data_IF_541609527159
#
_entry.id   IF_541609527159
#
_cell.length_a   1.000
_cell.length_b   1.000
_cell.length_c   1.000
_cell.angle_alpha   90.00
_cell.angle_beta   90.00
_cell.angle_gamma   90.00
#
_symmetry.space_group_name_H-M   'P 1'
#
loop_
_entity.id
_entity.type
_entity.pdbx_description
1 polymer ?
#
# COMPACT_ATOMS: atom_id res chain seq x y z
N UNK A 1 17.95 24.36 32.29
CA UNK A 1 17.93 24.23 30.84
C UNK A 1 17.89 22.94 30.36
N UNK A 2 17.35 22.11 30.30
CA UNK A 2 17.04 21.00 29.55
C UNK A 2 16.75 20.63 27.96
N UNK A 3 17.49 20.54 27.56
CA UNK A 3 17.59 19.90 26.04
C UNK A 3 17.19 18.68 25.81
N UNK A 4 15.81 18.73 25.21
CA UNK A 4 15.62 17.63 25.12
C UNK A 4 15.40 17.70 23.85
N UNK A 5 16.50 16.55 23.49
CA UNK A 5 16.87 16.19 22.41
C UNK A 5 15.35 15.19 21.81
N UNK A 6 14.85 16.25 20.67
CA UNK A 6 13.85 15.75 19.30
C UNK A 6 14.36 14.26 19.27
N UNK A 7 14.58 12.80 20.01
CA UNK A 7 15.21 11.90 19.31
C UNK A 7 14.16 11.63 18.44
N UNK A 8 15.01 11.55 17.37
CA UNK A 8 14.33 11.14 15.48
C UNK A 8 13.65 9.96 16.03
N UNK A 9 12.44 10.39 15.65
CA UNK A 9 11.42 8.88 15.36
C UNK A 9 11.97 8.23 14.14
N UNK A 10 12.07 6.70 14.70
CA UNK A 10 13.05 5.82 13.62
C UNK A 10 11.66 5.35 12.73
N UNK A 11 12.09 4.59 11.13
CA UNK A 11 11.49 4.70 10.49
C UNK A 11 10.28 4.05 10.52
N UNK A 12 9.99 2.94 11.62
CA UNK A 12 8.59 2.81 12.22
C UNK A 12 7.55 3.33 12.38
N UNK A 13 8.33 4.86 13.86
CA UNK A 13 7.30 5.68 14.11
C UNK A 13 6.52 6.46 13.04
N UNK A 14 7.44 6.58 11.81
CA UNK A 14 6.91 7.36 10.81
C UNK A 14 5.80 6.61 10.03
N UNK A 15 6.52 5.37 9.54
CA UNK A 15 5.49 4.26 8.91
C UNK A 15 3.77 4.09 9.28
N UNK A 16 4.32 4.11 10.88
CA UNK A 16 2.78 4.17 11.54
C UNK A 16 2.29 5.16 11.60
N UNK A 17 2.45 6.29 11.48
CA UNK A 17 1.84 7.16 11.65
C UNK A 17 0.86 7.76 10.21
N UNK A 18 1.76 7.55 9.43
CA UNK A 18 1.53 7.23 7.64
C UNK A 18 0.55 6.22 7.43
N UNK A 19 0.51 5.28 8.05
CA UNK A 19 -0.82 3.93 8.11
C UNK A 19 -2.18 4.78 8.58
N UNK A 20 -2.00 5.12 9.80
CA UNK A 20 -3.07 6.02 10.46
C UNK A 20 -3.89 6.97 9.54
N UNK A 21 -2.79 7.74 9.11
CA UNK A 21 -3.57 8.89 8.31
C UNK A 21 -3.87 8.80 7.21
N UNK A 22 -3.25 7.30 6.16
CA UNK A 22 -4.05 6.81 5.11
C UNK A 22 -5.29 6.01 5.45
N UNK A 23 -5.57 5.01 6.56
CA UNK A 23 -6.36 4.09 6.86
C UNK A 23 -7.87 5.68 7.51
N UNK A 24 -7.44 6.57 7.99
CA UNK A 24 -8.75 7.49 7.90
C UNK A 24 -9.44 8.24 6.99
N UNK A 25 -8.57 8.00 5.91
CA UNK A 25 -9.49 8.62 4.62
C UNK A 25 -9.36 7.39 3.83
N UNK A 26 -9.12 6.27 3.85
CA UNK A 26 -10.11 5.48 3.19
C UNK A 26 -11.08 5.45 4.25
N UNK A 27 -11.33 4.84 5.12
CA UNK A 27 -12.64 5.11 6.05
C UNK A 27 -13.83 6.25 5.29
N UNK A 28 -13.16 7.34 5.28
CA UNK A 28 -14.29 8.39 5.37
C UNK A 28 -14.50 7.90 3.54
N UNK A 29 -13.60 7.47 3.06
CA UNK A 29 -13.79 7.47 1.52
C UNK A 29 -15.04 6.10 0.99
N UNK A 30 -14.78 5.41 2.20
CA UNK A 30 -15.41 3.97 2.26
C UNK A 30 -16.95 3.89 2.17
N UNK A 31 -17.18 5.13 3.16
CA UNK A 31 -18.35 5.67 3.58
C UNK A 31 -19.51 6.32 2.14
N UNK A 32 -19.03 6.39 1.10
CA UNK A 32 -18.98 7.59 0.10
C UNK A 32 -19.77 6.53 -1.14
N UNK A 33 -20.47 7.07 -1.74
CA UNK A 33 -20.92 6.40 -2.90
C UNK A 33 -19.91 6.20 -3.73
N UNK A 34 -19.65 5.10 -5.03
CA UNK A 34 -18.76 4.93 -5.63
C UNK A 34 -18.36 6.52 -6.90
N UNK A 35 -17.36 6.26 -6.70
CA UNK A 35 -17.64 7.50 -7.81
C UNK A 35 -17.38 6.68 -9.53
N UNK A 36 -17.81 8.12 -10.34
CA UNK A 36 -17.81 7.28 -11.49
C UNK A 36 -16.47 8.13 -12.45
N UNK A 37 -15.98 7.41 -13.99
CA UNK A 37 -15.11 7.73 -14.29
C UNK A 37 -13.75 6.91 -14.22
N UNK A 38 -12.39 7.02 -14.73
CA UNK A 38 -10.96 6.45 -14.32
C UNK A 38 -9.95 7.12 -13.76
N UNK A 39 -9.01 6.39 -13.26
CA UNK A 39 -7.92 6.88 -13.13
C UNK A 39 -7.11 8.05 -14.12
N UNK A 40 -6.45 9.26 -13.64
CA UNK A 40 -5.15 9.22 -14.81
C UNK A 40 -4.37 7.89 -15.36
N UNK A 41 -3.72 7.25 -16.87
CA UNK A 41 -3.18 6.75 -16.69
C UNK A 41 -1.84 6.70 -16.01
N UNK A 42 -1.30 5.48 -16.04
CA UNK A 42 -0.08 4.74 -15.02
C UNK A 42 0.65 4.94 -16.24
N UNK A 43 1.81 5.72 -15.74
CA UNK A 43 3.03 6.16 -16.80
C UNK A 43 3.51 5.22 -17.48
N UNK A 44 3.76 4.13 -16.34
CA UNK A 44 4.56 3.23 -17.47
C UNK A 44 3.57 2.03 -18.77
N UNK A 45 2.45 2.49 -18.13
CA UNK A 45 1.26 1.15 -19.25
C UNK A 45 0.30 1.56 -19.48
N UNK A 46 -0.09 2.68 -19.58
CA UNK A 46 -1.65 3.55 -19.89
C UNK A 46 -2.91 2.90 -18.82
N UNK A 47 -2.98 2.28 -18.19
CA UNK A 47 -3.62 1.35 -17.45
C UNK A 47 -4.58 2.65 -16.39
N UNK A 48 -5.95 2.61 -16.60
CA UNK A 48 -6.77 3.42 -16.00
C UNK A 48 -7.33 2.27 -15.15
N UNK A 49 -7.70 2.72 -14.18
CA UNK A 49 -9.18 2.08 -13.28
C UNK A 49 -10.08 2.57 -13.06
N UNK A 50 -11.00 2.02 -12.85
CA UNK A 50 -12.17 2.12 -12.12
C UNK A 50 -11.96 2.34 -10.33
N UNK A 51 -12.99 2.79 -9.60
CA UNK A 51 -13.55 2.77 -8.59
C UNK A 51 -13.28 1.73 -7.29
N UNK A 52 -14.03 0.75 -8.26
CA UNK A 52 -13.68 -0.35 -7.44
C UNK A 52 -12.36 -1.50 -8.19
N UNK A 53 -11.98 -1.35 -8.96
CA UNK A 53 -10.71 -1.35 -9.24
C UNK A 53 -9.11 -0.98 -8.37
N UNK A 54 -9.39 0.36 -7.82
CA UNK A 54 -8.87 0.46 -6.75
C UNK A 54 -8.80 0.15 -5.57
N UNK A 55 -9.89 0.10 -5.13
CA UNK A 55 -10.86 -0.52 -3.93
C UNK A 55 -10.06 -1.94 -3.93
N UNK A 56 -10.42 -2.95 -4.93
CA UNK A 56 -9.95 -4.18 -4.98
C UNK A 56 -8.12 -4.18 -4.72
N UNK A 57 -7.36 -3.36 -5.49
CA UNK A 57 -6.03 -3.51 -5.52
C UNK A 57 -5.94 -3.40 -3.93
N UNK A 58 -6.20 -2.12 -2.91
CA UNK A 58 -5.82 -2.00 -1.97
C UNK A 58 -5.43 -3.43 -0.84
N UNK A 59 -6.87 -4.30 -1.55
CA UNK A 59 -7.25 -5.08 -0.46
C UNK A 59 -6.05 -6.68 -1.07
N UNK A 60 -5.94 -6.58 -1.93
CA UNK A 60 -4.82 -7.62 -2.54
C UNK A 60 -3.34 -7.37 -2.34
N UNK A 61 -3.01 -5.89 -2.32
CA UNK A 61 -1.39 -5.43 -2.15
C UNK A 61 -0.78 -6.01 -0.89
N UNK A 62 -1.52 -5.65 -0.10
CA UNK A 62 -1.50 -5.19 1.38
C UNK A 62 -0.89 -6.37 1.63
N UNK A 63 -1.61 -7.56 1.76
CA UNK A 63 -1.48 -8.83 2.33
C UNK A 63 -0.07 -9.30 1.83
N UNK A 64 -0.01 -9.15 0.41
CA UNK A 64 0.54 -9.72 -0.61
C UNK A 64 2.29 -8.81 -0.06
N UNK A 65 2.26 -7.83 0.00
CA UNK A 65 3.45 -6.75 0.65
C UNK A 65 4.40 -7.25 1.99
N UNK A 66 3.42 -7.33 2.78
CA UNK A 66 3.58 -7.94 4.00
C UNK A 66 4.37 -9.80 3.92
N UNK A 67 3.98 -10.32 2.82
CA UNK A 67 4.29 -11.37 3.00
C UNK A 67 5.50 -11.35 2.51
N UNK A 68 6.21 -10.48 1.47
CA UNK A 68 7.31 -10.46 0.70
C UNK A 68 8.42 -9.70 2.32
N UNK A 69 8.28 -8.40 2.90
CA UNK A 69 9.03 -8.39 4.10
C UNK A 69 8.93 -9.27 5.11
N UNK A 70 8.40 -10.19 5.04
CA UNK A 70 8.38 -11.36 6.26
C UNK A 70 9.42 -12.63 5.62
N UNK A 71 9.38 -12.31 4.27
CA UNK A 71 10.45 -13.47 3.48
C UNK A 71 11.73 -12.84 3.30
N UNK A 72 12.06 -11.44 3.69
CA UNK A 72 12.99 -10.84 3.03
C UNK A 72 13.56 -11.43 4.18
N UNK A 73 12.98 -10.82 5.98
CA UNK A 73 13.66 -10.83 7.37
C UNK A 73 13.42 -12.58 7.58
N UNK A 74 13.03 -13.52 7.19
CA UNK A 74 13.64 -14.88 7.70
C UNK A 74 14.41 -15.00 6.83
N UNK A 75 15.13 -14.40 6.01
CA UNK A 75 16.56 -14.98 4.98
C UNK A 75 16.83 -16.06 4.63
N UNK A 76 15.56 -16.82 3.89
CA UNK A 76 15.47 -17.88 3.08
C UNK A 76 15.77 -17.51 1.94
N UNK A 77 16.92 -18.42 1.04
CA UNK A 77 17.31 -18.60 0.03
C UNK A 77 18.79 -18.07 -0.31
N UNK A 78 19.13 -16.87 -1.07
CA UNK A 78 19.89 -16.15 -1.26
C UNK A 78 19.80 -15.17 -0.78
N UNK A 79 21.17 -14.43 -0.96
CA UNK A 79 20.96 -12.97 0.20
C UNK A 79 21.82 -11.88 -1.13
N UNK A 80 21.01 -11.16 -1.71
CA UNK A 80 19.55 -10.78 -0.95
C UNK A 80 18.89 -11.54 -1.70
N UNK A 81 17.58 -11.73 -0.75
CA UNK A 81 16.36 -12.24 -0.99
C UNK A 81 15.40 -11.78 -2.31
N UNK A 82 15.16 -13.15 -2.86
CA UNK A 82 14.36 -12.63 -4.11
C UNK A 82 12.90 -11.72 -3.42
N UNK A 83 12.57 -11.13 -4.04
CA UNK A 83 11.08 -10.79 -3.49
C UNK A 83 10.06 -10.08 -4.88
N UNK A 84 9.00 -9.70 -4.88
CA UNK A 84 8.44 -8.81 -5.05
C UNK A 84 7.77 -9.52 -6.57
N UNK A 85 6.87 -9.30 -7.88
CA UNK A 85 6.30 -8.97 -8.35
C UNK A 85 6.20 -8.48 -9.75
N UNK A 86 5.98 -8.17 -11.06
CA UNK A 86 5.09 -7.68 -11.62
C UNK A 86 3.71 -7.31 -11.80
N UNK A 87 3.58 -6.00 -12.59
CA UNK A 87 1.97 -5.52 -13.00
C UNK A 87 1.11 -6.45 -13.35
N UNK A 88 2.13 -7.67 -14.09
CA UNK A 88 1.42 -8.16 -14.94
C UNK A 88 1.21 -9.73 -14.21
N UNK A 89 1.40 -10.02 -13.20
CA UNK A 89 1.32 -11.07 -12.25
C UNK A 89 -0.22 -11.31 -12.30
N UNK A 90 -0.41 -12.58 -12.71
CA UNK A 90 -1.64 -13.42 -13.14
C UNK A 90 -2.70 -13.18 -11.80
N UNK A 91 -2.44 -13.84 -10.85
CA UNK A 91 -3.08 -14.22 -9.06
C UNK A 91 -3.23 -12.43 -9.16
N UNK A 92 -2.55 -11.53 -9.23
CA UNK A 92 -2.59 -10.17 -9.06
C UNK A 92 -4.46 -10.04 -9.77
N UNK A 93 -3.86 -9.95 -11.03
CA UNK A 93 -4.97 -9.44 -12.24
C UNK A 93 -6.34 -10.11 -11.67
N UNK A 94 -6.38 -11.31 -11.28
CA UNK A 94 -7.44 -12.19 -11.08
C UNK A 94 -7.92 -12.04 -9.53
N UNK A 95 -7.17 -11.68 -8.80
CA UNK A 95 -7.73 -11.04 -7.67
C UNK A 95 -8.75 -9.85 -7.61
N UNK A 96 -7.90 -8.57 -8.11
CA UNK A 96 -8.25 -7.66 -8.17
C UNK A 96 -9.65 -7.61 -9.30
N UNK A 97 -10.13 -8.18 -9.77
CA UNK A 97 -11.36 -8.37 -11.44
C UNK A 97 -12.02 -9.05 -10.35
N UNK A 98 -12.07 -10.02 -9.39
CA UNK A 98 -12.82 -11.04 -8.12
C UNK A 98 -13.33 -10.45 -7.44
N UNK A 99 -12.69 -9.02 -6.79
CA UNK A 99 -13.47 -7.82 -6.02
C UNK A 99 -14.13 -6.48 -6.88
N UNK A 100 -13.68 -6.75 -7.80
CA UNK A 100 -13.77 -5.27 -8.32
C UNK A 100 -15.07 -4.60 -8.24
N UNK A 101 -16.46 -4.96 -7.99
CA UNK A 101 -17.94 -5.19 -8.17
C UNK A 101 -18.15 -5.41 -6.62
N UNK A 102 -17.39 -5.87 -5.50
CA UNK A 102 -17.51 -5.71 -4.29
C UNK A 102 -18.03 -4.08 -3.69
N UNK A 103 -18.64 -4.15 -2.49
CA UNK A 103 -18.85 -2.99 -1.75
C UNK A 103 -17.74 -2.34 -1.28
N UNK A 104 -17.12 -0.86 -1.23
CA UNK A 104 -16.51 -0.12 -0.75
C UNK A 104 -15.92 -0.45 0.93
N UNK A 105 -17.38 -0.13 1.54
CA UNK A 105 -17.56 -1.07 2.91
C UNK A 105 -16.96 -2.17 3.11
N UNK A 106 -17.37 -3.25 2.76
CA UNK A 106 -16.83 -4.25 2.41
C UNK A 106 -15.15 -4.56 2.19
N UNK A 107 -14.89 -3.69 1.54
CA UNK A 107 -13.44 -4.44 0.95
C UNK A 107 -12.90 -3.51 2.08
N UNK A 108 -12.90 -2.09 2.56
CA UNK A 108 -12.68 -1.64 3.94
C UNK A 108 -12.57 -2.32 5.03
N UNK A 109 -13.17 -3.03 5.13
CA UNK A 109 -13.47 -4.15 6.71
C UNK A 109 -12.25 -5.07 6.25
N UNK A 110 -12.15 -5.65 5.21
CA UNK A 110 -11.28 -6.72 4.92
C UNK A 110 -10.11 -5.69 4.66
N UNK A 111 -9.80 -4.51 4.66
CA UNK A 111 -8.53 -3.73 4.60
C UNK A 111 -7.92 -3.20 6.10
N UNK A 112 -8.93 -3.05 6.91
CA UNK A 112 -8.87 -2.44 8.40
C UNK A 112 -7.99 -3.21 8.95
N UNK A 113 -8.36 -4.55 9.25
CA UNK A 113 -7.97 -6.19 9.44
C UNK A 113 -6.16 -6.34 8.75
N UNK A 114 -6.17 -6.30 7.78
CA UNK A 114 -4.86 -6.35 7.20
C UNK A 114 -3.71 -5.20 7.53
N UNK A 115 -4.34 -3.69 7.80
CA UNK A 115 -3.72 -2.55 8.24
C UNK A 115 -3.34 -3.21 9.88
N UNK A 116 -4.16 -3.37 10.35
CA UNK A 116 -3.55 -4.41 11.55
C UNK A 116 -2.65 -4.91 11.79
N UNK A 117 -2.70 -5.87 10.58
CA UNK A 117 -1.23 -6.56 10.33
C UNK A 117 -0.03 -6.09 9.67
N UNK A 118 -0.67 -4.94 9.15
CA UNK A 118 1.07 -4.26 8.35
C UNK A 118 1.34 -3.67 9.76
N UNK A 119 0.64 -2.86 10.75
CA UNK A 119 1.28 -2.15 11.85
C UNK A 119 1.95 -3.52 13.05
N UNK A 120 1.36 -4.55 13.45
CA UNK A 120 1.71 -5.85 13.83
C UNK A 120 2.92 -6.17 13.32
N UNK A 121 3.54 -6.11 11.94
CA UNK A 121 4.83 -6.43 11.04
C UNK A 121 5.54 -4.93 11.41
N UNK A 122 5.55 -4.17 11.46
CA UNK A 122 5.92 -2.61 11.62
C UNK A 122 6.45 -2.82 12.98
N UNK A 123 6.25 -3.27 13.91
CA UNK A 123 5.95 -3.39 15.51
C UNK A 123 7.39 -4.58 15.91
N UNK A 124 7.29 -5.50 14.83
CA UNK A 124 8.35 -6.95 15.09
C UNK A 124 9.23 -6.25 14.33
N UNK A 125 9.94 -5.63 14.05
CA UNK A 125 10.70 -5.32 13.21
C UNK A 125 11.70 -4.79 13.82
N UNK A 126 12.97 -5.83 13.88
CA UNK A 126 14.42 -5.18 15.03
C UNK A 126 14.59 -4.19 13.97
N UNK A 127 15.77 -3.02 14.80
CA UNK A 127 17.04 -2.48 14.16
C UNK A 127 17.76 -3.18 12.78
N UNK A 128 18.09 -4.24 13.35
CA UNK A 128 18.67 -4.95 12.38
C UNK A 128 17.79 -5.52 10.85
N UNK A 129 16.41 -5.78 11.18
CA UNK A 129 15.62 -5.80 9.87
C UNK A 129 15.18 -4.76 8.94
N UNK A 130 15.80 -3.32 9.77
CA UNK A 130 15.55 -2.77 8.93
C UNK A 130 16.77 -2.22 7.84
N UNK A 131 17.76 -2.85 8.09
CA UNK A 131 18.92 -2.74 7.32
C UNK A 131 19.28 -4.00 6.34
N UNK A 132 17.86 -5.04 5.89
CA UNK A 132 17.71 -6.37 4.90
C UNK A 132 17.47 -5.24 3.70
N UNK A 133 18.28 -5.93 2.83
CA UNK A 133 17.62 -6.09 1.33
C UNK A 133 17.13 -6.98 0.38
N UNK A 134 16.67 -7.06 0.17
CA UNK A 134 15.71 -7.18 -1.09
C UNK A 134 15.90 -7.35 -2.66
N UNK A 135 16.13 -8.78 -3.24
CA UNK A 135 16.23 -8.35 -4.46
C UNK A 135 15.09 -8.39 -5.73
N UNK A 136 14.38 -7.64 -6.19
CA UNK A 136 13.63 -7.13 -6.83
C UNK A 136 13.62 -7.75 -8.23
N UNK A 137 12.97 -8.44 -9.00
CA UNK A 137 12.65 -9.00 -10.50
C UNK A 137 13.13 -7.83 -11.60
N UNK A 138 12.82 -6.52 -11.05
CA UNK A 138 12.80 -5.51 -12.65
C UNK A 138 13.77 -4.40 -11.96
N UNK A 139 14.29 -4.24 -10.67
CA UNK A 139 14.36 -2.72 -10.04
C UNK A 139 16.10 -3.21 -9.36
N UNK A 140 15.92 -4.63 -9.06
CA UNK A 140 17.32 -5.23 -8.79
C UNK A 140 17.42 -4.76 -6.94
N UNK A 141 18.48 -4.68 -6.15
CA UNK A 141 18.48 -4.75 -4.85
C UNK A 141 17.24 -3.61 -4.37
N UNK A 142 16.86 -3.60 -3.08
CA UNK A 142 16.10 -2.50 -2.73
C UNK A 142 16.12 -2.56 -1.06
N UNK A 143 16.69 -1.74 -0.56
CA UNK A 143 16.42 -1.79 0.95
C UNK A 143 15.14 -1.51 1.42
N UNK A 144 15.32 -2.35 2.40
CA UNK A 144 14.07 -2.69 3.47
C UNK A 144 12.72 -1.12 3.63
N UNK A 145 13.77 0.22 3.97
CA UNK A 145 12.70 1.45 4.38
C UNK A 145 12.27 1.76 2.71
N UNK A 146 12.46 1.12 1.17
CA UNK A 146 12.76 1.94 0.56
C UNK A 146 11.38 1.11 -0.29
N UNK A 147 11.35 -0.30 0.51
CA UNK A 147 10.10 -1.21 0.70
C UNK A 147 8.79 -0.70 0.93
N UNK A 148 8.99 -0.45 2.34
CA UNK A 148 7.96 0.09 2.86
C UNK A 148 7.52 1.54 2.08
N UNK A 149 8.16 2.53 2.22
CA UNK A 149 7.92 3.65 1.34
C UNK A 149 7.26 3.86 -0.21
N UNK A 150 8.02 2.77 -1.09
CA UNK A 150 7.64 2.86 -1.91
C UNK A 150 6.77 1.68 -2.61
N UNK A 151 6.55 0.42 -2.13
CA UNK A 151 5.31 -0.81 -2.36
C UNK A 151 4.76 -0.94 -0.95
N UNK A 152 4.79 -0.41 0.13
CA UNK A 152 3.38 -0.73 1.05
C UNK A 152 3.01 0.57 0.90
N UNK A 153 3.51 1.63 1.95
CA UNK A 153 2.75 2.66 2.97
C UNK A 153 2.60 3.54 1.82
N UNK A 154 3.53 4.01 0.81
CA UNK A 154 3.34 5.70 -0.17
C UNK A 154 2.84 4.53 -1.17
N UNK A 155 2.38 3.14 -1.43
CA UNK A 155 1.24 2.94 -2.56
C UNK A 155 0.34 2.49 -2.14
N UNK A 156 -0.39 2.58 -0.50
CA UNK A 156 -1.73 3.01 0.13
C UNK A 156 -1.86 3.96 -0.37
N UNK A 157 -1.19 5.29 0.11
CA UNK A 157 -1.19 6.71 -0.09
C UNK A 157 -1.35 7.36 -1.80
N UNK A 158 -0.44 6.17 -2.86
CA UNK A 158 -0.58 6.58 -4.06
C UNK A 158 -2.37 6.01 -4.38
N UNK A 159 -2.76 5.44 -4.02
CA UNK A 159 -4.51 4.65 -4.72
C UNK A 159 -5.13 5.38 -3.86
N UNK A 160 -4.82 5.91 -2.71
CA UNK A 160 -6.04 6.82 -1.73
C UNK A 160 -6.17 8.24 -2.43
N UNK A 161 -4.83 8.95 -3.01
CA UNK A 161 -4.78 9.92 -3.60
C UNK A 161 -5.67 9.96 -5.00
N UNK A 162 -5.87 8.52 -5.80
CA UNK A 162 -6.41 8.29 -7.19
C UNK A 162 -8.30 8.13 -6.78
N UNK A 163 -8.40 7.74 -5.38
CA UNK A 163 -9.67 7.56 -5.10
C UNK A 163 -10.09 8.90 -4.76
N UNK A 164 -9.43 9.62 -4.17
CA UNK A 164 -9.44 11.34 -4.08
C UNK A 164 -10.10 11.75 -5.40
N UNK A 165 -8.86 11.48 -6.51
CA UNK A 165 -9.01 12.25 -7.78
C UNK A 165 -10.16 11.86 -8.46
N UNK A 166 -10.91 10.49 -8.07
CA UNK A 166 -12.36 10.02 -8.63
C UNK A 166 -13.26 11.11 -8.32
N UNK A 167 -12.98 11.53 -6.95
CA UNK A 167 -14.16 11.89 -6.47
C UNK A 167 -14.48 13.20 -6.50
N UNK A 168 -13.54 14.02 -6.90
CA UNK A 168 -12.90 15.75 -7.24
C UNK A 168 -13.32 15.67 -8.33
N UNK A 169 -13.30 15.02 -9.75
CA UNK A 169 -14.14 14.61 -10.96
C UNK A 169 -15.32 14.18 -10.73
N UNK A 170 -15.88 13.88 -10.08
CA UNK A 170 -17.34 12.94 -10.16
C UNK A 170 -18.31 14.19 -9.27
N UNK A 171 -18.04 15.36 -8.58
CA UNK A 171 -18.25 16.20 -8.49
C UNK A 171 -18.29 17.47 -9.59
N UNK A 172 -18.66 17.68 -10.55
CA UNK A 172 -18.23 18.54 -11.25
C UNK A 172 -18.45 19.87 -10.92
N UNK A 173 -17.88 21.14 -11.61
CA UNK A 173 -18.06 22.61 -11.22
C UNK A 173 -19.58 22.49 -11.18
N UNK A 174 -20.47 22.74 -9.94
CA UNK A 174 -22.09 22.56 -10.17
C UNK A 174 -22.56 24.21 -10.52
N UNK A 175 -23.20 23.88 -11.67
CA UNK A 175 -23.66 25.08 -12.07
C UNK A 175 -25.08 25.75 -11.07
#
# INVERSE_FOLDING_TARGET
MTDQASAARGPADEFMARVDAVQARLEALSAMFPAAGLTDPDPPTGERWDWGQVWAHLGEFVPYWCGQVKLIVRGEGTDPVPFGRTKKDPVRVAAIEADRHSPSAELMDRLAGQLGHLRALIRELTPADWELRGMHPTIGEVEMPTIFRDFLVGHLEAHTDQLDGLRANSVGPGE
#
